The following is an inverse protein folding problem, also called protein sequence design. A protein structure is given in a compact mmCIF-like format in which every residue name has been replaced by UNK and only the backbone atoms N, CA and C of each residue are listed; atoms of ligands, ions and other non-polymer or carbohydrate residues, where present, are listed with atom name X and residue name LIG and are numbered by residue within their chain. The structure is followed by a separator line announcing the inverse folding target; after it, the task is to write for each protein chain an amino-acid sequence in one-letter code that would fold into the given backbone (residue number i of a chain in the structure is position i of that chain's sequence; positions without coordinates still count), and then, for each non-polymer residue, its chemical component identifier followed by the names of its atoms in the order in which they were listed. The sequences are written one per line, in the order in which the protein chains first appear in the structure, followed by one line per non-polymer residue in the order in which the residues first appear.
data_IF_023395597325
#
_entry.id   IF_023395597325
#
_cell.length_a   1.000
_cell.length_b   1.000
_cell.length_c   1.000
_cell.angle_alpha   90.00
_cell.angle_beta   90.00
_cell.angle_gamma   90.00
#
_symmetry.space_group_name_H-M   'P 1'
#
loop_
_entity.id
_entity.type
_entity.pdbx_description
1 polymer ?
#
# COMPACT_ATOMS: atom_id res chain seq x y z
N UNK A 1 20.36 -46.67 1.86
CA UNK A 1 20.96 -45.64 1.39
C UNK A 1 19.48 -44.66 1.16
N UNK A 2 18.75 -43.97 1.96
CA UNK A 2 17.67 -42.72 1.60
C UNK A 2 18.52 -41.66 0.85
N UNK A 3 18.40 -41.69 -0.64
CA UNK A 3 18.23 -40.04 -0.91
C UNK A 3 17.75 -38.96 -0.02
N UNK A 4 18.36 -37.89 0.25
CA UNK A 4 17.96 -37.17 1.06
C UNK A 4 17.22 -36.21 0.46
N UNK A 5 15.90 -35.61 0.06
CA UNK A 5 15.16 -34.89 -0.74
C UNK A 5 15.75 -33.86 -0.76
N UNK A 6 16.35 -32.81 -1.53
CA UNK A 6 17.30 -31.76 -1.62
C UNK A 6 16.08 -30.66 -2.10
N UNK A 7 15.41 -30.18 -1.00
CA UNK A 7 14.83 -29.14 -1.43
C UNK A 7 15.43 -27.65 -2.00
N UNK A 8 15.94 -27.73 -2.72
CA UNK A 8 16.43 -25.98 -3.47
C UNK A 8 15.48 -25.45 -3.61
N UNK A 9 15.00 -24.53 -2.46
CA UNK A 9 13.77 -23.25 -2.66
C UNK A 9 14.93 -21.95 -3.36
N UNK A 10 14.56 -21.90 -4.36
CA UNK A 10 14.99 -20.64 -5.22
C UNK A 10 14.03 -19.44 -4.91
N UNK A 11 14.12 -18.92 -3.34
CA UNK A 11 13.64 -17.40 -2.91
C UNK A 11 13.73 -16.66 -4.68
N UNK A 12 12.76 -16.57 -5.27
CA UNK A 12 12.44 -16.20 -6.55
C UNK A 12 12.16 -14.34 -6.19
N UNK A 13 12.52 -13.49 -6.85
CA UNK A 13 12.06 -11.87 -6.61
C UNK A 13 10.99 -11.89 -5.77
N UNK A 14 10.32 -11.63 -5.35
CA UNK A 14 9.09 -11.38 -5.01
C UNK A 14 8.93 -9.63 -5.20
N UNK A 15 7.27 -9.71 -6.05
CA UNK A 15 7.11 -8.85 -6.42
C UNK A 15 6.60 -7.45 -5.36
N UNK A 16 7.22 -5.97 -5.47
CA UNK A 16 7.07 -5.51 -4.30
C UNK A 16 5.63 -5.05 -4.44
N UNK A 17 4.89 -5.30 -2.87
CA UNK A 17 3.18 -5.04 -2.93
C UNK A 17 3.00 -4.12 -1.72
N UNK A 18 2.47 -2.70 -1.68
CA UNK A 18 2.23 -1.68 -0.75
C UNK A 18 0.79 -2.27 -0.64
N UNK A 19 -0.06 -1.92 0.88
CA UNK A 19 -1.37 -2.13 1.25
C UNK A 19 -1.65 -0.84 1.07
N UNK A 20 -2.60 -0.77 0.77
CA UNK A 20 -3.28 0.84 0.72
C UNK A 20 -4.32 0.56 2.57
N UNK A 21 -4.22 1.35 3.44
CA UNK A 21 -4.74 1.25 5.03
C UNK A 21 -5.78 1.11 4.73
N UNK A 22 -7.26 1.61 3.83
CA UNK A 22 -8.01 0.97 3.65
C UNK A 22 -8.34 -0.05 3.48
N UNK A 23 -7.80 -0.79 2.54
CA UNK A 23 -7.92 -2.69 2.42
C UNK A 23 -7.34 -3.22 3.93
N UNK A 24 -6.94 -3.26 4.73
CA UNK A 24 -6.24 -3.79 5.64
C UNK A 24 -6.50 -3.54 7.10
N UNK A 25 -7.17 -2.07 7.04
CA UNK A 25 -7.66 -1.50 8.85
C UNK A 25 -9.33 -1.68 8.52
N UNK A 26 -9.43 -1.57 7.20
CA UNK A 26 -11.26 -1.68 6.88
C UNK A 26 -11.96 -2.80 6.87
N UNK A 27 -11.24 -3.82 7.68
CA UNK A 27 -12.06 -5.45 7.13
C UNK A 27 -11.27 -5.93 8.55
N UNK A 28 -11.92 -6.97 9.15
CA UNK A 28 -11.50 -7.97 10.08
C UNK A 28 -10.62 -9.26 9.15
N UNK A 29 -10.89 -8.91 7.93
CA UNK A 29 -9.82 -9.76 7.47
C UNK A 29 -8.40 -9.29 6.97
N UNK A 30 -8.17 -7.80 6.91
CA UNK A 30 -6.90 -7.60 6.90
C UNK A 30 -5.67 -7.89 7.34
N UNK A 31 -5.85 -8.33 8.13
CA UNK A 31 -4.98 -8.46 8.95
C UNK A 31 -4.29 -9.85 8.36
N UNK A 32 -5.04 -11.55 8.26
CA UNK A 32 -4.85 -12.59 7.88
C UNK A 32 -4.95 -12.35 6.07
N UNK A 33 -5.34 -10.84 5.14
CA UNK A 33 -4.76 -11.04 4.49
C UNK A 33 -3.42 -10.86 4.08
N UNK A 34 -3.09 -9.57 4.96
CA UNK A 34 -1.48 -9.24 4.78
C UNK A 34 -0.62 -10.37 4.90
N UNK A 35 -0.69 -11.36 5.94
CA UNK A 35 0.16 -12.32 6.31
C UNK A 35 -0.02 -13.17 5.04
N UNK A 36 -1.06 -13.01 4.79
CA UNK A 36 -0.91 -14.18 3.37
C UNK A 36 -0.29 -13.90 2.58
N UNK A 37 -0.36 -12.52 2.23
CA UNK A 37 0.26 -12.03 0.91
C UNK A 37 1.88 -11.93 1.06
N UNK A 38 2.51 -12.00 2.32
CA UNK A 38 4.04 -12.09 2.55
C UNK A 38 4.45 -13.18 2.05
N UNK A 39 3.94 -14.29 1.95
CA UNK A 39 3.83 -15.66 1.22
C UNK A 39 4.40 -15.22 -0.35
N UNK A 40 3.90 -14.58 -0.95
CA UNK A 40 4.45 -14.48 -2.49
C UNK A 40 4.59 -13.56 -2.94
N UNK A 41 4.80 -12.01 -2.23
CA UNK A 41 5.23 -10.72 -2.32
C UNK A 41 5.93 -10.05 -1.45
N UNK A 42 6.76 -9.82 -1.90
CA UNK A 42 7.72 -8.39 -0.67
C UNK A 42 6.64 -7.28 -0.32
N UNK A 43 5.47 -7.92 0.71
CA UNK A 43 4.89 -6.80 1.43
C UNK A 43 5.28 -5.70 2.17
N UNK A 44 5.05 -4.66 1.89
CA UNK A 44 4.86 -2.74 2.21
C UNK A 44 3.70 -2.50 2.80
N UNK A 45 4.12 -1.86 4.28
CA UNK A 45 3.10 -0.54 5.03
C UNK A 45 3.33 0.90 4.84
N UNK A 46 2.79 1.43 4.60
CA UNK A 46 2.78 2.91 4.47
C UNK A 46 3.05 3.27 5.82
N UNK A 47 3.40 4.74 6.15
CA UNK A 47 3.43 4.92 7.11
C UNK A 47 2.28 5.73 7.64
N UNK A 48 1.07 5.67 7.11
CA UNK A 48 -0.09 6.28 7.21
C UNK A 48 -0.96 4.87 8.12
N UNK A 49 -0.63 3.98 7.94
CA UNK A 49 -0.82 2.46 8.54
C UNK A 49 -1.11 2.66 9.84
N UNK A 50 0.22 2.74 10.13
CA UNK A 50 0.80 3.00 11.46
C UNK A 50 0.70 4.14 12.38
N UNK A 51 0.57 5.21 11.62
CA UNK A 51 -0.66 6.43 12.45
C UNK A 51 -1.73 5.89 12.84
N UNK A 52 -2.31 5.63 11.93
CA UNK A 52 -3.78 4.85 12.37
C UNK A 52 -4.25 4.22 13.53
N UNK A 53 -2.98 2.94 13.43
CA UNK A 53 -2.92 1.92 14.82
C UNK A 53 -2.41 3.14 15.95
N UNK A 54 -1.18 3.75 16.15
CA UNK A 54 -0.92 4.72 17.10
C UNK A 54 -2.17 5.83 17.57
N UNK A 55 -3.18 6.13 16.52
CA UNK A 55 -4.32 7.18 17.18
C UNK A 55 -5.41 5.85 17.70
N UNK A 56 -5.54 4.79 17.04
CA UNK A 56 -6.42 4.45 17.47
C UNK A 56 -7.22 4.22 18.77
N UNK A 57 -6.54 4.27 19.77
CA UNK A 57 -7.51 4.68 21.36
C UNK A 57 -8.27 6.45 20.93
N UNK A 58 -7.65 7.11 20.38
CA UNK A 58 -8.17 8.30 20.03
C UNK A 58 -9.29 8.37 18.82
N UNK A 59 -9.69 7.54 18.12
CA UNK A 59 -10.31 7.12 16.99
C UNK A 59 -11.90 6.47 17.85
N UNK A 60 -12.58 7.16 18.11
CA UNK A 60 -14.13 6.86 19.02
C UNK A 60 -14.38 6.10 17.73
N UNK A 61 -14.86 4.60 18.15
CA UNK A 61 -14.98 3.52 17.56
C UNK A 61 -16.55 3.61 17.45
N UNK A 62 -17.07 5.09 17.88
CA UNK A 62 -18.59 5.10 18.01
C UNK A 62 -19.11 6.38 16.78
N UNK A 63 -17.63 6.74 16.07
CA UNK A 63 -18.39 8.34 15.53
C UNK A 63 -18.02 8.47 13.65
N UNK A 64 -18.81 8.81 13.44
CA UNK A 64 -19.05 9.16 11.79
C UNK A 64 -17.70 9.80 11.31
N UNK A 65 -16.86 9.68 12.25
CA UNK A 65 -15.40 10.53 11.81
C UNK A 65 -14.54 9.14 11.16
N UNK A 66 -14.61 8.17 11.36
CA UNK A 66 -13.65 6.84 10.18
C UNK A 66 -14.75 6.05 10.19
N UNK A 67 -15.72 5.73 9.29
CA UNK A 67 -16.53 4.53 9.07
C UNK A 67 -15.57 3.86 8.26
N UNK A 68 -14.70 4.04 7.69
CA UNK A 68 -13.97 3.16 7.11
C UNK A 68 -13.35 2.50 7.85
N UNK A 69 -12.86 2.82 9.26
CA UNK A 69 -12.23 1.42 10.07
C UNK A 69 -12.79 0.61 10.53
N UNK A 70 -12.66 -0.79 10.64
CA UNK A 70 -13.22 -2.05 11.42
C UNK A 70 -12.30 -2.28 12.85
N UNK A 71 -13.36 -2.28 13.80
CA UNK A 71 -12.85 -2.23 15.59
C UNK A 71 -12.06 -3.65 15.53
N UNK A 72 -12.35 -4.94 14.38
CA UNK A 72 -12.06 -5.94 15.04
C UNK A 72 -10.08 -6.14 13.84
N UNK A 73 -10.04 -5.37 12.91
CA UNK A 73 -9.32 -5.11 12.72
C UNK A 73 -7.86 -4.10 13.58
N UNK A 74 -7.84 -3.33 14.11
CA UNK A 74 -7.75 -2.49 14.79
C UNK A 74 -7.04 -3.03 15.80
N UNK A 75 -7.70 -4.03 17.06
CA UNK A 75 -7.66 -4.99 17.84
C UNK A 75 -6.55 -5.90 17.25
N UNK A 76 -7.15 -6.30 15.88
CA UNK A 76 -5.89 -7.99 15.84
C UNK A 76 -4.38 -6.95 15.62
N UNK A 77 -4.33 -6.19 14.74
CA UNK A 77 -3.58 -5.68 14.43
C UNK A 77 -2.38 -4.64 16.15
N UNK A 78 -3.14 -4.35 16.81
CA UNK A 78 -2.65 -4.20 17.49
C UNK A 78 -1.97 -5.10 18.80
N UNK A 79 -2.86 -6.15 18.96
CA UNK A 79 -2.24 -7.41 19.42
C UNK A 79 -1.18 -8.34 18.60
N UNK A 80 -1.20 -7.82 17.23
CA UNK A 80 0.04 -8.63 16.18
C UNK A 80 1.08 -7.46 16.77
N UNK A 81 1.09 -6.16 16.72
CA UNK A 81 1.88 -5.36 17.30
C UNK A 81 2.62 -5.79 18.41
N UNK A 82 1.95 -5.73 19.57
CA UNK A 82 2.47 -6.05 20.58
C UNK A 82 2.94 -6.87 21.46
N UNK A 83 2.30 -8.17 20.41
CA UNK A 83 2.70 -9.94 20.32
C UNK A 83 4.30 -9.97 19.52
N UNK A 84 4.96 -9.18 18.73
CA UNK A 84 5.80 -9.64 17.71
C UNK A 84 6.70 -8.80 18.13
N UNK A 85 8.49 -8.80 18.31
CA UNK A 85 9.32 -7.40 18.19
C UNK A 85 8.96 -6.93 16.44
N UNK A 86 9.51 -6.15 16.14
CA UNK A 86 9.87 -5.26 15.61
C UNK A 86 10.98 -6.14 14.38
N UNK A 87 11.92 -6.26 14.77
CA UNK A 87 12.64 -7.25 13.52
C UNK A 87 11.85 -8.43 13.03
N UNK A 88 10.95 -9.05 13.52
CA UNK A 88 10.21 -10.69 13.56
C UNK A 88 8.91 -9.96 12.35
N UNK A 89 8.93 -9.29 12.17
CA UNK A 89 7.89 -8.86 11.68
C UNK A 89 7.99 -9.29 9.77
N UNK A 90 7.29 -9.92 8.98
CA UNK A 90 7.24 -10.14 7.90
C UNK A 90 6.98 -9.27 6.42
N UNK A 91 6.69 -8.17 7.10
CA UNK A 91 6.57 -7.15 6.03
C UNK A 91 7.38 -6.04 6.70
N UNK A 92 7.53 -5.32 5.43
CA UNK A 92 7.99 -3.67 5.37
C UNK A 92 7.99 -2.96 5.50
N UNK A 93 8.35 -1.49 6.09
CA UNK A 93 7.25 -0.79 6.45
C UNK A 93 8.47 1.00 6.41
N UNK A 94 8.06 2.16 6.22
CA UNK A 94 8.30 3.06 6.41
C UNK A 94 7.54 3.88 8.11
N UNK A 95 8.13 4.20 8.83
CA UNK A 95 8.24 5.25 9.91
C UNK A 95 7.78 6.88 9.47
N UNK A 96 8.25 7.53 10.19
CA UNK A 96 8.21 8.93 10.87
C UNK A 96 9.97 8.94 10.20
N UNK A 97 10.68 8.33 10.70
CA UNK A 97 12.49 8.33 10.54
C UNK A 97 12.58 6.80 10.41
N UNK A 98 14.47 6.57 10.06
CA UNK A 98 14.76 5.47 9.89
C UNK A 98 14.57 4.39 10.89
N UNK A 99 14.87 5.22 11.95
CA UNK A 99 14.64 4.20 13.43
C UNK A 99 13.61 3.58 13.16
N UNK A 100 12.75 4.11 12.72
CA UNK A 100 11.38 3.56 13.07
C UNK A 100 10.83 2.89 11.80
N UNK A 101 11.80 3.09 10.99
CA UNK A 101 11.29 2.74 9.39
C UNK A 101 12.15 0.74 9.48
N UNK A 102 11.25 -0.27 8.79
CA UNK A 102 11.78 -1.89 8.70
C UNK A 102 11.68 -1.72 7.09
N UNK A 103 13.56 -1.23 7.15
CA UNK A 103 14.00 -1.52 5.55
C UNK A 103 14.87 -2.63 5.77
N UNK A 104 14.46 -4.33 5.84
CA UNK A 104 15.71 -4.95 5.64
C UNK A 104 16.78 -4.54 4.80
N UNK A 105 17.92 -4.52 5.28
CA UNK A 105 19.46 -4.72 4.51
C UNK A 105 19.43 -4.48 3.11
N UNK A 106 17.92 -3.67 2.56
CA UNK A 106 18.33 -3.09 1.25
C UNK A 106 19.24 -1.99 1.41
N UNK A 107 20.57 -1.99 0.64
CA UNK A 107 21.57 -0.79 0.79
C UNK A 107 21.23 0.50 0.13
N UNK A 108 19.89 0.85 0.14
CA UNK A 108 19.52 1.86 -0.03
C UNK A 108 18.99 2.91 1.04
N UNK A 109 19.40 3.77 2.06
CA UNK A 109 19.27 4.61 2.85
C UNK A 109 18.76 5.78 2.37
N UNK A 110 18.72 5.84 1.28
CA UNK A 110 17.77 6.78 0.59
C UNK A 110 16.24 6.34 0.23
N UNK A 111 15.90 4.86 0.43
CA UNK A 111 14.39 4.81 -0.09
C UNK A 111 13.51 5.78 0.95
N UNK A 112 14.00 6.63 2.30
CA UNK A 112 13.02 6.84 3.20
C UNK A 112 13.16 8.65 2.31
N UNK A 113 14.06 8.99 2.00
CA UNK A 113 14.26 10.11 1.54
C UNK A 113 13.84 10.26 0.19
N UNK A 114 13.04 9.48 -0.33
CA UNK A 114 12.14 9.06 -1.71
C UNK A 114 10.59 9.46 -1.76
N UNK A 115 10.78 8.39 -0.35
CA UNK A 115 9.58 8.59 0.10
C UNK A 115 9.10 9.48 0.55
N UNK A 116 9.89 10.46 1.15
CA UNK A 116 9.38 11.89 2.16
C UNK A 116 9.14 12.85 0.96
N UNK A 117 9.67 12.72 -0.47
CA UNK A 117 9.73 13.47 -1.55
C UNK A 117 8.73 13.46 -2.19
N UNK A 118 7.88 11.94 -2.35
CA UNK A 118 7.16 11.79 -2.97
C UNK A 118 5.85 12.31 -2.02
N UNK A 119 5.61 11.65 -0.82
CA UNK A 119 4.81 12.23 0.00
C UNK A 119 3.84 13.34 0.39
N UNK A 120 5.38 14.62 0.58
CA UNK A 120 5.25 16.54 0.36
C UNK A 120 5.09 16.35 -0.63
N UNK A 121 5.47 16.10 -1.60
CA UNK A 121 4.88 16.55 -3.21
C UNK A 121 3.03 16.21 -3.65
N UNK A 122 3.08 14.93 -2.33
CA UNK A 122 1.38 14.74 -2.54
C UNK A 122 0.62 15.50 -1.94
N UNK A 123 0.98 16.13 -0.96
CA UNK A 123 0.35 16.91 0.36
C UNK A 123 -0.24 18.06 -0.51
N UNK A 124 -1.63 17.47 -0.61
CA UNK A 124 -2.21 19.02 -1.29
C UNK A 124 -2.29 20.58 -0.19
N UNK A 125 -2.51 21.54 -1.35
CA UNK A 125 -2.15 22.87 -0.50
C UNK A 125 -2.66 22.74 0.50
N UNK A 126 -2.23 23.33 1.44
CA UNK A 126 -3.17 23.30 3.17
C UNK A 126 -4.50 24.33 2.68
N UNK A 127 -5.77 23.82 3.46
CA UNK A 127 -6.45 24.44 3.29
C UNK A 127 -6.66 25.37 4.65
N UNK A 128 -7.34 26.43 4.31
CA UNK A 128 -7.32 27.48 5.57
C UNK A 128 -8.10 27.23 6.75
N UNK A 129 -7.67 27.44 8.02
CA UNK A 129 -8.20 27.02 9.56
C UNK A 129 -9.25 26.50 9.59
N UNK A 130 -10.43 26.12 9.10
CA UNK A 130 -11.61 25.55 9.75
C UNK A 130 -12.06 24.16 10.10
N UNK A 131 -11.48 23.70 10.81
CA UNK A 131 -12.38 23.01 11.94
C UNK A 131 -11.48 21.46 12.12
N UNK A 132 -11.10 20.95 13.00
CA UNK A 132 -10.29 20.23 13.18
C UNK A 132 -9.63 19.49 12.39
N UNK A 133 -8.20 19.83 12.03
CA UNK A 133 -6.84 19.61 11.47
C UNK A 133 -6.36 18.24 11.81
N UNK A 134 -6.98 17.93 13.01
CA UNK A 134 -6.05 16.44 13.21
C UNK A 134 -6.72 15.01 13.33
N UNK A 135 -8.31 15.32 12.37
CA UNK A 135 -8.65 14.88 11.75
C UNK A 135 -8.28 14.55 10.43
N UNK A 136 -7.50 14.88 9.44
CA UNK A 136 -7.35 15.19 8.25
C UNK A 136 -5.80 13.59 8.54
N UNK A 137 -6.05 12.87 9.33
CA UNK A 137 -5.29 12.19 9.16
C UNK A 137 -5.89 11.04 9.10
N UNK A 138 -7.06 10.87 9.37
CA UNK A 138 -8.15 9.25 9.32
C UNK A 138 -8.77 9.84 8.18
N UNK A 139 -8.81 10.48 6.75
CA UNK A 139 -9.46 10.75 5.75
C UNK A 139 -8.92 9.47 4.68
N UNK A 140 -9.78 8.38 4.68
CA UNK A 140 -9.42 6.93 4.24
C UNK A 140 -8.34 7.32 2.86
N UNK A 141 -9.16 8.62 1.57
CA UNK A 141 -8.56 9.24 0.88
C UNK A 141 -6.61 9.39 0.50
N UNK A 142 -7.09 10.49 1.99
CA UNK A 142 -5.84 10.68 2.38
C UNK A 142 -4.84 10.02 2.64
N UNK A 143 -5.35 8.98 3.22
CA UNK A 143 -4.39 7.81 3.60
C UNK A 143 -4.01 6.79 2.80
N UNK A 144 -4.36 7.18 1.74
CA UNK A 144 -3.91 6.31 0.35
C UNK A 144 -2.45 7.71 -0.18
N UNK A 145 -2.18 8.32 0.10
CA UNK A 145 -1.15 9.49 0.17
C UNK A 145 0.36 8.16 -0.37
N UNK A 146 0.47 7.88 1.47
CA UNK A 146 1.51 7.28 1.76
C UNK A 146 1.61 6.30 0.96
N UNK A 147 0.63 4.91 0.76
CA UNK A 147 0.69 4.39 -0.66
C UNK A 147 1.45 4.85 -1.75
N UNK A 148 0.59 5.69 -2.47
CA UNK A 148 1.22 6.00 -3.54
C UNK A 148 2.54 6.86 -3.44
N UNK A 149 3.16 7.04 -2.54
CA UNK A 149 4.61 8.03 -2.46
C UNK A 149 5.38 6.44 -2.08
N UNK A 150 4.74 5.64 -1.62
CA UNK A 150 5.96 4.28 -1.50
C UNK A 150 5.81 3.48 -2.67
N UNK A 151 5.01 3.46 -3.24
CA UNK A 151 4.43 2.91 -4.35
C UNK A 151 5.76 3.53 -5.50
N UNK A 152 5.57 4.81 -5.87
CA UNK A 152 6.65 5.62 -6.31
C UNK A 152 8.11 5.61 -5.96
N UNK A 153 8.13 5.61 -4.76
CA UNK A 153 9.51 5.31 -3.84
C UNK A 153 10.00 3.92 -3.99
N UNK A 154 9.60 2.67 -4.39
CA UNK A 154 9.89 1.83 -4.38
C UNK A 154 10.08 1.39 -6.09
N UNK A 155 9.80 2.46 -7.20
CA UNK A 155 9.71 2.62 -8.67
C UNK A 155 8.75 1.63 -9.75
N UNK A 156 7.29 2.07 -8.89
CA UNK A 156 6.11 2.09 -9.07
C UNK A 156 5.46 0.64 -8.55
N UNK A 157 6.41 -0.04 -7.35
CA UNK A 157 5.61 -1.18 -6.58
C UNK A 157 3.93 -0.62 -6.58
N UNK A 158 3.73 -2.33 -6.86
CA UNK A 158 1.89 -2.58 -6.84
C UNK A 158 1.39 -1.87 -5.67
N UNK A 159 0.15 -1.32 -5.69
CA UNK A 159 -0.78 -0.63 -4.69
C UNK A 159 -1.71 -1.98 -4.98
N UNK A 160 -1.98 -2.81 -4.01
CA UNK A 160 -3.36 -3.25 -3.69
C UNK A 160 -3.95 -2.72 -3.20
N UNK A 161 -5.58 -2.10 -3.14
CA UNK A 161 -6.64 -1.68 -2.49
C UNK A 161 -7.78 -2.10 -2.78
N UNK A 162 -8.57 -1.59 -2.16
CA UNK A 162 -10.32 -1.82 -2.35
C UNK A 162 -10.90 -1.08 -2.85
N UNK A 163 -11.67 -1.11 -3.95
CA UNK A 163 -13.32 -0.41 -4.56
C UNK A 163 -14.30 -0.67 -3.81
N UNK A 164 -15.02 0.49 -3.27
CA UNK A 164 -16.24 0.12 -2.63
C UNK A 164 -17.12 -0.88 -3.45
N UNK A 165 -17.34 -0.77 -4.77
CA UNK A 165 -18.07 -1.25 -5.48
C UNK A 165 -17.31 -1.48 -6.92
N UNK A 166 -18.31 -1.97 -7.57
CA UNK A 166 -17.81 -2.25 -9.25
C UNK A 166 -17.83 -0.99 -10.08
N UNK A 167 -18.44 0.14 -9.75
CA UNK A 167 -17.88 1.36 -10.61
C UNK A 167 -17.15 2.75 -9.93
N UNK A 168 -16.98 1.98 -8.79
CA UNK A 168 -16.30 3.06 -7.74
C UNK A 168 -14.91 3.03 -8.14
N UNK A 169 -14.11 3.89 -8.27
CA UNK A 169 -12.53 3.89 -8.16
C UNK A 169 -12.14 3.76 -6.73
N UNK A 170 -11.05 3.23 -6.41
CA UNK A 170 -10.61 2.80 -5.61
C UNK A 170 -9.85 4.44 -4.84
N UNK A 171 -9.15 4.24 -3.44
CA UNK A 171 -8.56 5.08 -2.66
C UNK A 171 -7.36 5.95 -3.31
N UNK A 172 -6.70 5.15 -3.86
CA UNK A 172 -5.27 5.73 -4.47
C UNK A 172 -5.85 6.77 -5.75
N UNK A 173 -6.67 6.12 -6.68
CA UNK A 173 -7.58 6.58 -7.41
C UNK A 173 -7.69 8.03 -7.25
N UNK A 174 -8.93 8.01 -6.21
CA UNK A 174 -9.28 9.24 -5.87
C UNK A 174 -8.49 10.13 -5.38
N UNK A 175 -7.43 9.62 -4.41
CA UNK A 175 -6.45 10.82 -4.28
C UNK A 175 -5.86 11.62 -5.07
N UNK A 176 -5.06 10.67 -5.99
CA UNK A 176 -4.42 10.85 -7.33
C UNK A 176 -5.26 11.97 -7.92
N UNK A 177 -6.96 11.98 -8.59
CA UNK A 177 -7.67 12.98 -9.01
C UNK A 177 -7.89 14.15 -7.41
N UNK A 178 -7.68 13.97 -6.45
CA UNK A 178 -7.95 15.33 -6.04
C UNK A 178 -6.54 16.30 -6.52
N UNK A 179 -5.60 15.97 -6.94
CA UNK A 179 -4.33 16.43 -7.50
C UNK A 179 -4.48 17.09 -8.52
N UNK A 180 -5.68 16.40 -9.43
CA UNK A 180 -5.67 17.07 -10.96
C UNK A 180 -5.02 16.10 -11.48
N UNK A 181 -4.82 14.73 -11.55
CA UNK A 181 -3.91 13.60 -12.15
C UNK A 181 -4.89 12.42 -12.29
N UNK A 182 -5.06 11.97 -13.19
CA UNK A 182 -6.56 11.15 -13.14
C UNK A 182 -5.36 9.52 -13.98
N UNK A 183 -5.29 8.81 -13.30
CA UNK A 183 -4.91 7.38 -13.74
C UNK A 183 -5.67 7.12 -15.18
N UNK A 184 -5.18 6.22 -15.53
CA UNK A 184 -5.65 5.60 -16.65
C UNK A 184 -6.20 4.10 -16.13
N UNK A 185 -7.57 3.68 -16.00
CA UNK A 185 -8.23 2.52 -15.88
C UNK A 185 -8.19 1.41 -17.11
N UNK A 186 -6.87 0.52 -16.88
CA UNK A 186 -7.69 -0.54 -17.88
C UNK A 186 -8.37 -1.69 -18.08
N UNK A 187 -8.55 -2.11 -18.98
CA UNK A 187 -9.88 -2.54 -19.49
C UNK A 187 -9.81 -4.14 -19.30
N UNK A 188 -11.11 -5.19 -18.59
CA UNK A 188 -10.23 -6.40 -18.80
C UNK A 188 -10.30 -7.34 -19.48
N UNK A 189 -10.40 -6.62 -21.28
CA UNK A 189 -10.22 -7.15 -22.10
C UNK A 189 -8.66 -7.58 -23.22
N UNK A 190 -8.07 -6.59 -22.67
CA UNK A 190 -6.46 -5.59 -23.06
C UNK A 190 -5.23 -7.28 -22.93
N UNK A 191 -6.11 -8.44 -23.50
CA UNK A 191 -5.07 -9.90 -23.24
C UNK A 191 -3.84 -9.71 -23.52
N UNK A 192 -3.64 -9.19 -24.39
CA UNK A 192 -2.02 -8.43 -25.18
C UNK A 192 -0.83 -7.61 -24.40
N UNK A 193 -1.42 -6.96 -23.21
CA UNK A 193 -0.72 -6.02 -22.71
C UNK A 193 0.09 -6.77 -21.76
N UNK A 194 1.76 -6.00 -21.27
CA UNK A 194 2.24 -6.79 -19.92
C UNK A 194 1.25 -6.63 -18.50
N UNK A 195 0.34 -5.82 -18.67
CA UNK A 195 -0.30 -5.43 -17.33
C UNK A 195 -1.63 -6.28 -17.55
N UNK A 196 -1.63 -6.84 -18.95
CA UNK A 196 -2.76 -8.12 -18.45
C UNK A 196 -2.15 -9.51 -18.06
N UNK A 197 -0.64 -9.43 -18.66
CA UNK A 197 0.03 -10.70 -17.84
C UNK A 197 0.17 -10.23 -16.31
N UNK A 198 0.77 -9.44 -15.70
CA UNK A 198 0.90 -9.24 -14.60
C UNK A 198 -0.66 -9.20 -13.36
N UNK A 199 -1.39 -8.95 -14.09
CA UNK A 199 -2.76 -9.43 -13.67
C UNK A 199 -3.46 -11.18 -13.50
N UNK A 200 -3.09 -11.26 -14.45
CA UNK A 200 -2.94 -12.85 -13.85
C UNK A 200 -2.22 -13.54 -13.06
N UNK A 201 -0.29 -13.05 -13.18
CA UNK A 201 0.35 -13.71 -12.21
C UNK A 201 -0.33 -12.90 -10.77
N UNK A 202 -1.05 -11.92 -10.39
CA UNK A 202 -1.52 -11.12 -9.02
C UNK A 202 -2.88 -12.01 -8.84
N UNK A 203 -3.31 -12.44 -9.50
CA UNK A 203 -4.36 -13.72 -9.54
C UNK A 203 -4.02 -14.82 -9.01
N UNK A 204 -3.24 -15.45 -9.51
CA UNK A 204 -2.70 -16.86 -9.46
C UNK A 204 -1.56 -16.74 -7.91
N UNK A 205 -0.76 -15.59 -7.83
CA UNK A 205 -0.14 -15.27 -6.45
C UNK A 205 -1.00 -15.52 -5.63
N UNK A 206 -2.00 -14.98 -5.63
CA UNK A 206 -3.35 -14.51 -4.52
C UNK A 206 -4.00 -15.99 -4.11
N UNK A 207 -4.42 -16.77 -5.30
CA UNK A 207 -4.83 -18.16 -5.04
C UNK A 207 -3.63 -19.10 -4.42
N UNK A 208 -2.59 -19.05 -5.22
CA UNK A 208 -1.40 -19.96 -4.48
C UNK A 208 -1.28 -19.51 -3.17
N UNK A 209 -1.41 -18.29 -2.34
CA UNK A 209 -1.18 -18.11 -1.13
C UNK A 209 -2.49 -18.53 -0.30
N UNK A 210 -3.53 -19.45 -1.35
CA UNK A 210 -4.70 -20.03 -0.32
C UNK A 210 -6.24 -18.28 -0.32
N UNK A 211 -5.80 -17.46 -0.29
CA UNK A 211 -5.98 -16.51 0.31
C UNK A 211 -7.68 -16.08 -1.32
N UNK A 212 -8.10 -16.66 -1.70
CA UNK A 212 -9.31 -16.47 -2.71
C UNK A 212 -10.20 -16.29 -2.09
N UNK A 213 -10.72 -17.58 -1.27
CA UNK A 213 -12.06 -17.03 -0.70
C UNK A 213 -12.04 -16.04 0.63
N UNK A 214 -11.31 -15.19 0.93
CA UNK A 214 -10.83 -14.22 1.72
C UNK A 214 -11.29 -13.21 0.54
N UNK A 215 -10.52 -13.26 -0.48
CA UNK A 215 -10.58 -12.19 -1.57
C UNK A 215 -12.33 -12.07 -1.93
N UNK A 216 -12.85 -13.25 -2.24
CA UNK A 216 -14.38 -12.95 -2.42
C UNK A 216 -15.39 -12.54 -1.21
N UNK A 217 -14.47 -12.25 -0.14
CA UNK A 217 -14.98 -12.09 1.18
C UNK A 217 -14.67 -10.36 1.22
N UNK A 218 -13.62 -9.42 0.52
CA UNK A 218 -13.46 -8.59 0.30
C UNK A 218 -13.57 -7.74 -0.45
N UNK A 219 -14.38 -8.39 -1.32
CA UNK A 219 -14.68 -8.11 -2.74
C UNK A 219 -14.00 -7.17 -3.84
N UNK A 220 -13.89 -6.26 -4.42
CA UNK A 220 -13.65 -5.34 -5.79
C UNK A 220 -12.05 -4.92 -5.55
N UNK A 221 -11.12 -6.14 -5.32
CA UNK A 221 -9.97 -5.82 -5.35
C UNK A 221 -9.56 -5.26 -6.42
N UNK A 222 -8.69 -3.66 -6.22
CA UNK A 222 -7.75 -3.25 -6.98
C UNK A 222 -5.99 -3.63 -6.89
N UNK A 223 -5.93 -2.97 -8.56
CA UNK A 223 -4.09 -2.59 -8.30
C UNK A 223 -4.07 -1.42 -8.80
N UNK A 224 -3.19 -0.83 -8.03
CA UNK A 224 -2.89 0.84 -9.10
C UNK A 224 -1.64 0.65 -9.09
N UNK A 225 -0.86 1.19 -10.34
CA UNK A 225 0.21 1.22 -10.03
C UNK A 225 0.67 2.99 -10.33
N UNK A 226 1.57 3.47 -9.49
CA UNK A 226 2.45 5.23 -9.31
C UNK A 226 3.67 5.03 -9.98
N UNK A 227 3.90 5.52 -11.43
CA UNK A 227 5.48 5.70 -12.03
C UNK A 227 5.62 7.18 -11.67
N UNK A 228 6.88 7.55 -10.80
CA UNK A 228 7.30 8.83 -11.17
C UNK A 228 8.65 8.55 -12.41
N UNK A 229 8.53 9.76 -13.42
CA UNK A 229 9.44 10.09 -14.31
C UNK A 229 10.83 11.20 -13.94
N UNK A 230 12.15 10.88 -14.36
CA UNK A 230 12.44 9.74 -14.25
C UNK A 230 12.37 8.90 -12.67
N UNK A 231 12.26 7.49 -12.77
CA UNK A 231 12.28 6.50 -11.72
C UNK A 231 12.93 7.33 -9.99
N UNK A 232 12.52 7.39 -9.21
CA UNK A 232 12.65 8.20 -7.74
C UNK A 232 14.23 7.59 -7.72
N UNK A 233 14.73 6.71 -7.66
CA UNK A 233 15.85 6.09 -7.66
C UNK A 233 17.22 7.00 -8.60
N UNK A 234 16.80 7.15 -9.76
CA UNK A 234 17.42 7.81 -10.43
C UNK A 234 16.98 9.61 -10.76
N UNK A 235 16.22 9.84 -9.75
CA UNK A 235 15.66 11.56 -9.55
C UNK A 235 16.71 12.07 -8.44
N UNK A 236 17.13 11.14 -7.43
CA UNK A 236 17.92 11.67 -6.36
C UNK A 236 18.53 13.06 -6.30
N UNK A 237 19.18 13.96 -7.22
CA UNK A 237 19.77 14.83 -7.51
C UNK A 237 18.99 16.16 -7.80
N UNK A 238 17.85 16.09 -7.64
CA UNK A 238 16.97 16.88 -8.52
C UNK A 238 15.74 17.75 -7.07
N UNK A 239 16.45 18.31 -5.93
CA UNK A 239 15.94 19.03 -4.92
C UNK A 239 14.00 20.03 -5.35
N UNK A 240 14.08 20.63 -6.79
CA UNK A 240 13.59 21.58 -7.06
C UNK A 240 12.44 21.03 -7.52
N UNK A 241 12.49 19.76 -8.19
CA UNK A 241 11.02 19.49 -8.91
C UNK A 241 10.02 18.13 -8.33
N UNK A 242 8.66 19.00 -8.83
CA UNK A 242 7.58 17.86 -8.09
C UNK A 242 7.66 16.71 -8.98
N UNK A 243 8.03 15.50 -8.59
CA UNK A 243 7.97 14.43 -8.72
C UNK A 243 6.82 13.62 -9.84
N UNK A 244 5.73 14.52 -9.35
CA UNK A 244 4.66 14.03 -9.66
C UNK A 244 3.78 14.91 -11.16
N UNK A 245 4.73 15.65 -11.31
CA UNK A 245 4.80 16.69 -12.92
C UNK A 245 4.87 15.29 -13.96
N UNK A 246 5.85 14.97 -13.96
CA UNK A 246 5.73 13.38 -15.15
C UNK A 246 5.59 12.06 -14.05
N UNK A 247 4.14 11.96 -14.01
CA UNK A 247 4.32 10.55 -13.04
C UNK A 247 2.84 9.87 -14.03
N UNK A 248 3.15 8.96 -14.25
CA UNK A 248 2.02 8.35 -15.10
C UNK A 248 1.57 7.09 -14.01
N UNK A 249 0.24 7.07 -14.21
CA UNK A 249 -0.66 6.22 -13.31
C UNK A 249 -1.74 5.21 -13.87
N UNK A 250 -1.62 3.43 -13.58
CA UNK A 250 -2.62 3.10 -14.39
C UNK A 250 -3.31 2.25 -13.12
N UNK A 251 -4.26 1.50 -13.32
CA UNK A 251 -5.22 1.07 -12.47
C UNK A 251 -5.98 -0.25 -12.86
N UNK A 252 -5.91 -1.34 -12.53
CA UNK A 252 -7.19 -1.99 -13.22
C UNK A 252 -7.43 -3.29 -11.58
N UNK A 253 -8.82 -4.35 -11.91
CA UNK A 253 -9.44 -4.87 -11.09
C UNK A 253 -8.61 -6.74 -10.84
N UNK A 254 -8.93 -6.98 -9.97
CA UNK A 254 -8.61 -7.96 -9.71
C UNK A 254 -10.12 -9.20 -10.03
#
# INVERSE_FOLDING_TARGET
MGASDLRVTVDGVKLRCVLDPPLVLGHAWGRPLALGLTRVFETWLPRSFWRVLDASELISLDTEAAPWLHPLALSDWTALRDGTDAGSWPMRWVGDNLHESQLRSSADDSLLERFERHAEALEPPAPAPEGAAWACGFDPVGSSHDALALSAALDGALILCQAADAQTAPGPVKALARLGHFPHELPADESRSLMAAERQFVREAVAAAGLAALLQSLGHLCVVHALTLPPAREAANDAGHNPWRRSQSWWYRL
#
